data_IF_098189266508
#
_entry.id   IF_098189266508
#
_cell.length_a   1.000
_cell.length_b   1.000
_cell.length_c   1.000
_cell.angle_alpha   90.00
_cell.angle_beta   90.00
_cell.angle_gamma   90.00
#
_symmetry.space_group_name_H-M   'P 1'
#
loop_
_entity.id
_entity.type
_entity.pdbx_description
1 polymer ?
#
# COMPACT_ATOMS: atom_id res chain seq x y z
N UNK A 1 14.96 -3.32 13.29
CA UNK A 1 14.92 -4.78 13.18
C UNK A 1 16.11 -5.52 14.03
N UNK A 2 15.30 -6.32 14.59
CA UNK A 2 16.68 -7.62 15.89
C UNK A 2 17.88 -7.69 15.00
N UNK A 3 19.09 -7.61 15.10
CA UNK A 3 20.28 -7.78 15.00
C UNK A 3 20.73 -8.92 15.87
N UNK A 4 22.19 -9.71 15.22
CA UNK A 4 22.66 -10.51 16.37
C UNK A 4 23.83 -10.32 16.18
N UNK A 5 24.72 -10.58 17.16
CA UNK A 5 25.89 -10.16 17.70
C UNK A 5 26.47 -11.57 18.48
N UNK A 6 28.11 -11.58 18.03
CA UNK A 6 28.70 -12.90 19.03
C UNK A 6 29.75 -12.07 19.85
N UNK A 7 29.41 -12.05 20.62
CA UNK A 7 30.30 -10.84 22.18
C UNK A 7 31.89 -12.08 22.78
N UNK A 8 32.60 -11.81 22.62
CA UNK A 8 33.32 -12.53 23.76
C UNK A 8 34.28 -12.11 24.57
N UNK A 9 34.08 -10.69 24.69
CA UNK A 9 34.79 -9.06 25.59
C UNK A 9 33.60 -9.33 26.41
N UNK A 10 33.48 -9.57 27.61
CA UNK A 10 32.89 -9.33 28.82
C UNK A 10 32.45 -7.96 28.87
N UNK A 11 33.35 -6.75 28.81
CA UNK A 11 32.73 -5.31 28.90
C UNK A 11 32.12 -4.76 27.62
N UNK A 12 32.31 -5.36 26.75
CA UNK A 12 31.67 -5.34 25.40
C UNK A 12 29.82 -6.02 25.90
N UNK A 13 29.42 -6.80 26.34
CA UNK A 13 28.20 -7.59 26.83
C UNK A 13 27.81 -6.64 27.64
N UNK A 14 28.40 -5.85 29.11
CA UNK A 14 27.81 -5.17 29.46
C UNK A 14 27.50 -3.50 29.10
N UNK A 15 28.33 -3.09 28.15
CA UNK A 15 27.93 -1.77 27.32
C UNK A 15 26.82 -1.62 26.99
N UNK A 16 26.77 -2.70 26.32
CA UNK A 16 25.29 -3.31 25.41
C UNK A 16 23.81 -3.60 26.56
N UNK A 17 23.97 -4.15 27.70
CA UNK A 17 23.21 -4.50 28.61
C UNK A 17 22.60 -2.84 29.24
N UNK A 18 23.79 -1.68 29.57
CA UNK A 18 23.87 -0.73 29.93
C UNK A 18 23.20 0.62 28.71
N UNK A 19 23.13 0.11 27.95
CA UNK A 19 22.92 1.25 26.77
C UNK A 19 21.70 1.26 26.48
N UNK A 20 21.15 2.85 26.76
CA UNK A 20 20.09 3.56 26.61
C UNK A 20 19.39 3.47 25.21
N UNK A 21 20.56 3.18 24.09
CA UNK A 21 20.05 3.02 22.47
C UNK A 21 19.71 2.01 22.42
N UNK A 22 20.05 0.69 23.05
CA UNK A 22 20.32 -1.03 22.05
C UNK A 22 18.54 -1.17 23.19
N UNK A 23 17.59 -1.82 22.96
CA UNK A 23 16.99 -2.85 23.28
C UNK A 23 17.45 -4.31 23.54
N UNK A 24 17.98 -5.02 24.58
CA UNK A 24 18.36 -6.28 24.72
C UNK A 24 17.14 -7.64 24.73
N UNK A 25 16.99 -7.83 23.49
CA UNK A 25 15.52 -9.17 23.17
C UNK A 25 15.98 -10.51 23.69
N UNK A 26 17.53 -10.87 23.26
CA UNK A 26 17.60 -12.11 24.03
C UNK A 26 19.11 -12.33 24.15
N UNK A 27 19.34 -13.37 25.19
CA UNK A 27 20.65 -13.46 25.68
C UNK A 27 21.28 -15.20 25.70
N UNK A 28 21.78 -15.56 24.61
CA UNK A 28 22.34 -16.49 24.89
C UNK A 28 23.75 -17.18 24.89
N UNK A 29 24.03 -18.02 25.77
CA UNK A 29 25.65 -18.43 26.09
C UNK A 29 25.81 -19.70 25.01
N UNK A 30 26.64 -19.08 24.04
CA UNK A 30 27.17 -20.44 23.01
C UNK A 30 28.51 -21.31 23.58
N UNK A 31 29.29 -20.29 24.50
CA UNK A 31 30.26 -21.29 25.32
C UNK A 31 30.52 -20.68 26.41
N UNK A 32 31.57 -20.85 27.05
CA UNK A 32 32.05 -20.22 28.38
C UNK A 32 32.75 -19.15 27.97
N UNK A 33 33.00 -18.84 27.05
CA UNK A 33 33.66 -17.54 26.55
C UNK A 33 33.16 -16.63 25.18
N UNK A 34 31.82 -17.00 24.90
CA UNK A 34 31.05 -16.52 23.75
C UNK A 34 29.61 -16.21 24.22
N UNK A 35 29.25 -15.05 24.14
CA UNK A 35 27.44 -14.76 24.05
C UNK A 35 26.81 -14.49 23.24
N UNK A 36 26.22 -14.98 22.55
CA UNK A 36 25.33 -14.52 21.55
C UNK A 36 24.17 -13.73 22.03
N UNK A 37 24.27 -12.18 21.81
CA UNK A 37 23.24 -10.99 22.09
C UNK A 37 22.36 -11.14 21.29
N UNK A 38 21.17 -10.92 21.15
CA UNK A 38 20.10 -10.48 20.12
C UNK A 38 19.62 -9.13 20.66
N UNK A 39 19.31 -8.23 20.09
CA UNK A 39 18.84 -6.55 20.17
C UNK A 39 18.47 -6.04 19.33
N UNK A 40 18.11 -4.75 19.36
CA UNK A 40 17.04 -4.00 18.40
C UNK A 40 18.20 -2.40 19.10
N UNK A 41 18.10 -1.43 18.07
CA UNK A 41 18.04 0.04 18.36
C UNK A 41 16.95 0.42 19.28
N UNK A 42 16.72 1.02 20.07
CA UNK A 42 15.45 1.87 20.26
C UNK A 42 14.57 2.84 18.98
N UNK A 43 13.69 2.69 19.19
CA UNK A 43 12.73 3.66 17.49
C UNK A 43 13.07 4.57 17.55
N UNK A 44 13.92 5.51 18.43
CA UNK A 44 14.00 6.77 18.34
C UNK A 44 15.65 6.84 17.72
N UNK A 45 16.80 5.57 17.54
CA UNK A 45 17.67 5.59 16.93
C UNK A 45 18.22 5.67 15.31
N UNK A 46 18.42 6.13 14.72
CA UNK A 46 18.90 5.95 13.32
C UNK A 46 20.58 5.89 13.29
N UNK A 47 21.12 4.81 12.94
CA UNK A 47 22.22 4.21 12.81
C UNK A 47 22.71 5.46 11.66
N UNK A 48 23.53 6.55 11.79
CA UNK A 48 24.12 7.31 10.80
C UNK A 48 24.52 6.66 9.83
N UNK A 49 24.45 5.92 8.92
CA UNK A 49 24.97 4.98 7.77
C UNK A 49 25.81 5.72 6.91
N UNK A 50 27.15 6.47 6.23
CA UNK A 50 27.18 7.05 5.82
C UNK A 50 27.24 7.02 4.46
N UNK A 51 26.72 5.87 3.86
CA UNK A 51 26.02 5.60 2.40
C UNK A 51 24.67 5.78 2.43
N UNK A 52 23.96 6.38 3.56
CA UNK A 52 22.25 6.31 3.06
C UNK A 52 21.79 7.87 3.36
N UNK A 53 21.71 8.29 2.55
CA UNK A 53 20.70 9.88 2.53
C UNK A 53 19.68 9.66 2.28
N UNK A 54 19.00 9.96 3.38
CA UNK A 54 17.55 9.94 3.23
C UNK A 54 16.46 11.10 2.25
N UNK A 55 17.09 11.95 2.03
CA UNK A 55 16.90 13.22 1.61
C UNK A 55 17.00 12.60 -0.31
N UNK A 56 18.26 12.28 -0.53
CA UNK A 56 18.37 11.96 -1.71
C UNK A 56 17.23 10.33 -2.26
N UNK A 57 17.16 9.79 -1.32
CA UNK A 57 15.91 8.64 -1.43
C UNK A 57 14.81 9.32 -1.36
N UNK A 58 14.24 10.01 -0.80
CA UNK A 58 13.10 11.03 -1.07
C UNK A 58 12.96 12.12 -2.25
N UNK A 59 13.88 12.40 -2.74
CA UNK A 59 13.93 13.02 -4.16
C UNK A 59 13.76 11.96 -4.80
N UNK A 60 14.92 11.24 -5.27
CA UNK A 60 14.74 10.11 -6.20
C UNK A 60 13.42 9.25 -5.90
N UNK A 61 12.45 9.05 -5.34
CA UNK A 61 11.55 8.53 -5.53
C UNK A 61 10.62 9.50 -6.14
N UNK A 62 10.13 11.17 -5.54
CA UNK A 62 9.98 11.91 -5.70
C UNK A 62 9.63 12.22 -7.53
N UNK A 63 10.92 12.35 -7.83
CA UNK A 63 11.16 12.25 -9.23
C UNK A 63 10.86 11.20 -10.04
N UNK A 64 10.61 9.85 -9.72
CA UNK A 64 10.19 8.74 -10.48
C UNK A 64 8.82 8.58 -9.71
N UNK A 65 8.27 9.51 -9.44
CA UNK A 65 6.66 8.93 -9.08
C UNK A 65 6.14 10.35 -10.07
N UNK A 66 6.89 11.60 -10.04
CA UNK A 66 6.55 12.93 -11.27
C UNK A 66 6.70 11.58 -12.65
N UNK A 67 7.63 11.31 -13.28
CA UNK A 67 7.82 10.84 -14.28
C UNK A 67 6.51 9.40 -14.38
N UNK A 68 6.49 9.16 -13.70
CA UNK A 68 5.47 8.01 -13.66
C UNK A 68 4.03 8.88 -13.99
N UNK A 69 3.56 9.91 -13.33
CA UNK A 69 2.54 10.61 -13.16
C UNK A 69 2.31 11.14 -14.83
N UNK A 70 3.50 12.06 -15.21
CA UNK A 70 3.44 12.36 -16.52
C UNK A 70 3.16 11.17 -17.68
N UNK A 71 2.87 9.50 -17.65
CA UNK A 71 2.85 8.59 -18.61
C UNK A 71 0.98 8.50 -18.27
N UNK A 72 1.22 8.43 -16.46
CA UNK A 72 -0.33 8.19 -16.19
C UNK A 72 -1.27 9.83 -16.99
N UNK A 73 -1.16 10.90 -16.84
CA UNK A 73 -1.89 11.77 -17.37
C UNK A 73 -1.88 12.06 -18.79
N UNK A 74 -0.85 11.30 -19.87
CA UNK A 74 -1.37 11.12 -21.03
C UNK A 74 -2.23 9.93 -21.29
N UNK A 75 -1.96 8.58 -19.85
CA UNK A 75 -2.94 7.33 -20.59
C UNK A 75 -4.32 7.76 -20.00
N UNK A 76 -4.54 8.08 -18.84
CA UNK A 76 -5.76 8.59 -18.06
C UNK A 76 -6.75 7.15 -17.86
N UNK A 77 -7.55 6.76 -18.55
CA UNK A 77 -8.53 6.18 -18.23
C UNK A 77 -7.93 4.71 -19.34
N UNK A 78 -6.82 4.44 -19.43
CA UNK A 78 -7.12 3.86 -20.68
C UNK A 78 -6.48 2.73 -19.51
N UNK A 79 -5.30 3.48 -18.20
CA UNK A 79 -4.71 2.68 -17.30
C UNK A 79 -5.37 1.94 -16.87
N UNK A 80 -5.03 0.13 -16.57
CA UNK A 80 -5.49 -1.03 -16.18
C UNK A 80 -4.63 -0.97 -14.39
N UNK A 81 -3.33 -0.85 -14.46
CA UNK A 81 -2.78 -1.01 -13.47
C UNK A 81 -1.45 -0.24 -13.38
N UNK A 82 -0.54 0.27 -12.68
CA UNK A 82 0.24 0.49 -12.29
C UNK A 82 1.35 0.52 -11.07
N UNK A 83 3.06 -0.06 -11.02
CA UNK A 83 3.44 -0.48 -9.96
C UNK A 83 4.62 0.38 -10.64
N UNK A 84 5.59 1.17 -9.50
CA UNK A 84 6.64 2.08 -9.53
C UNK A 84 6.98 2.84 -10.28
N UNK A 85 7.12 1.85 -11.69
CA UNK A 85 8.11 2.05 -12.58
C UNK A 85 7.40 1.24 -14.39
N UNK A 86 6.26 0.52 -13.79
CA UNK A 86 5.62 -0.31 -14.81
C UNK A 86 3.81 0.35 -14.59
N UNK A 87 3.99 0.48 -16.29
CA UNK A 87 1.94 0.76 -16.48
C UNK A 87 1.40 -0.34 -17.71
N UNK A 88 0.25 -0.96 -17.10
CA UNK A 88 -0.26 -1.92 -18.29
C UNK A 88 -1.59 -0.97 -18.21
N UNK A 89 -1.98 -0.63 -19.60
CA UNK A 89 -2.92 -0.01 -20.27
C UNK A 89 -3.38 -0.50 -21.71
N UNK A 90 -4.92 -0.24 -21.90
CA UNK A 90 -5.33 -0.20 -22.95
C UNK A 90 -4.76 0.74 -24.34
N UNK A 91 -4.40 -0.32 -25.27
CA UNK A 91 -4.21 0.07 -26.46
C UNK A 91 -5.58 0.41 -27.92
N UNK A 92 -5.32 1.93 -28.30
CA UNK A 92 -6.57 2.14 -28.75
C UNK A 92 -5.93 2.55 -30.67
N UNK A 93 -6.40 1.95 -31.86
CA UNK A 93 -5.48 2.54 -32.88
C UNK A 93 -5.77 4.46 -32.88
N UNK A 94 -6.71 4.74 -32.30
CA UNK A 94 -6.54 6.44 -32.36
C UNK A 94 -5.87 7.02 -31.22
N UNK A 95 -5.05 6.64 -30.08
CA UNK A 95 -5.01 7.67 -29.43
C UNK A 95 -3.26 7.42 -28.91
N UNK A 96 -2.86 8.31 -28.53
CA UNK A 96 -1.48 8.18 -28.31
C UNK A 96 -0.94 7.49 -27.25
N UNK A 97 0.24 6.86 -27.54
CA UNK A 97 0.99 5.57 -26.78
C UNK A 97 2.35 6.06 -26.24
N UNK A 98 2.44 6.10 -25.01
CA UNK A 98 3.88 6.52 -24.56
C UNK A 98 5.24 6.14 -25.41
N UNK A 99 5.81 6.91 -25.10
CA UNK A 99 7.04 6.61 -26.50
C UNK A 99 8.35 6.13 -25.60
N UNK A 100 8.50 5.04 -26.57
CA UNK A 100 9.60 3.72 -26.08
C UNK A 100 11.08 4.06 -26.75
N UNK A 101 11.93 3.65 -25.25
CA UNK A 101 12.97 3.68 -26.19
C UNK A 101 14.43 2.89 -25.54
N UNK A 102 15.30 2.97 -25.75
CA UNK A 102 16.53 2.03 -24.89
C UNK A 102 17.56 2.59 -23.91
N UNK A 103 17.49 4.08 -23.60
CA UNK A 103 18.00 4.82 -22.77
C UNK A 103 17.68 4.62 -21.77
N UNK A 104 18.23 5.48 -20.99
CA UNK A 104 17.99 5.12 -19.16
C UNK A 104 17.13 6.21 -19.32
N UNK A 105 15.69 6.17 -18.21
CA UNK A 105 14.92 6.82 -18.03
C UNK A 105 13.34 6.71 -19.20
N UNK A 106 13.96 6.10 -20.20
CA UNK A 106 12.69 5.74 -21.43
C UNK A 106 11.97 4.53 -20.85
N UNK A 107 11.00 4.35 -21.78
CA UNK A 107 9.81 3.51 -21.14
C UNK A 107 10.24 2.36 -22.29
N UNK A 108 10.26 0.58 -21.90
CA UNK A 108 11.01 -0.50 -22.84
C UNK A 108 9.90 -1.17 -22.72
N UNK A 109 8.94 -1.75 -23.74
CA UNK A 109 7.98 -2.99 -23.77
C UNK A 109 8.64 -4.24 -23.32
N UNK A 110 7.85 -4.05 -21.95
CA UNK A 110 8.62 -5.45 -21.11
C UNK A 110 7.87 -6.91 -21.77
N UNK A 111 7.11 -6.83 -22.62
CA UNK A 111 6.39 -8.24 -23.72
C UNK A 111 7.29 -8.06 -24.97
N UNK A 112 8.71 -8.86 -25.12
CA UNK A 112 9.39 -8.83 -26.16
C UNK A 112 8.39 -9.20 -27.55
N UNK A 113 7.62 -10.21 -27.68
CA UNK A 113 6.85 -10.67 -28.60
C UNK A 113 5.06 -10.57 -28.42
N UNK A 114 4.26 -9.77 -28.82
CA UNK A 114 2.38 -9.96 -28.60
C UNK A 114 2.41 -8.52 -27.69
N UNK A 115 0.96 -8.50 -27.39
CA UNK A 115 0.14 -7.51 -26.59
C UNK A 115 -0.64 -8.88 -25.14
N UNK A 116 -1.00 -8.08 -24.38
CA UNK A 116 -1.86 -9.05 -23.37
C UNK A 116 -3.19 -8.73 -23.83
N UNK A 117 -4.10 -9.92 -23.83
CA UNK A 117 -5.36 -9.76 -24.48
C UNK A 117 -6.28 -10.12 -23.41
N UNK A 118 -6.06 -10.50 -22.71
CA UNK A 118 -6.47 -10.43 -21.07
C UNK A 118 -5.93 -10.08 -19.71
N UNK A 119 -5.94 -8.93 -19.24
CA UNK A 119 -5.75 -8.67 -17.72
C UNK A 119 -6.71 -9.04 -16.95
N UNK A 120 -6.03 -9.41 -15.63
CA UNK A 120 -7.20 -9.97 -14.39
C UNK A 120 -6.57 -9.22 -12.89
N UNK A 121 -7.04 -8.10 -12.69
CA UNK A 121 -6.52 -7.52 -11.05
C UNK A 121 -7.43 -7.78 -10.23
N UNK A 122 -6.57 -8.41 -9.05
CA UNK A 122 -7.11 -8.77 -7.64
C UNK A 122 -6.68 -7.86 -6.42
N UNK A 123 -6.05 -6.63 -6.97
CA UNK A 123 -5.60 -5.62 -6.25
C UNK A 123 -4.36 -5.28 -6.45
N UNK A 124 -3.63 -4.01 -5.51
CA UNK A 124 -1.93 -4.26 -5.35
C UNK A 124 -1.37 -5.16 -5.65
N UNK A 125 -0.30 -5.27 -6.05
CA UNK A 125 0.74 -6.53 -6.34
C UNK A 125 0.12 -8.02 -6.50
N UNK A 126 -1.08 -8.10 -7.07
CA UNK A 126 -2.15 -9.04 -7.14
C UNK A 126 -2.43 -8.87 -8.51
N UNK A 127 -2.03 -9.83 -9.46
CA UNK A 127 -2.58 -9.88 -11.11
C UNK A 127 -2.24 -10.72 -12.31
N UNK A 128 -2.94 -11.21 -12.49
CA UNK A 128 -2.63 -11.61 -13.67
C UNK A 128 -3.12 -11.89 -15.37
N UNK A 129 -2.53 -11.86 -16.13
CA UNK A 129 -2.45 -11.26 -17.67
C UNK A 129 -2.18 -12.82 -18.43
N UNK A 130 -2.98 -12.79 -19.60
CA UNK A 130 -1.89 -13.61 -20.73
C UNK A 130 -1.83 -12.93 -21.63
N UNK A 131 -0.76 -13.52 -22.65
CA UNK A 131 -0.67 -13.06 -24.14
C UNK A 131 -1.05 -13.28 -25.21
N UNK A 132 -1.20 -12.95 -26.24
CA UNK A 132 -1.65 -12.90 -27.16
C UNK A 132 -0.64 -14.59 -27.90
N UNK A 133 0.71 -14.96 -27.21
CA UNK A 133 1.22 -15.66 -27.62
C UNK A 133 0.65 -17.26 -26.76
N UNK A 134 -0.50 -17.40 -25.51
CA UNK A 134 -0.59 -17.86 -24.83
C UNK A 134 0.06 -18.17 -23.75
N UNK A 135 1.20 -16.76 -23.20
CA UNK A 135 2.00 -17.11 -22.03
C UNK A 135 0.70 -16.55 -21.23
N UNK A 136 0.72 -17.38 -20.00
CA UNK A 136 0.32 -16.92 -18.75
C UNK A 136 1.48 -16.45 -17.64
N UNK A 137 0.88 -15.26 -16.78
CA UNK A 137 1.53 -14.78 -16.25
C UNK A 137 1.17 -14.35 -14.62
N UNK A 138 1.41 -14.43 -13.80
CA UNK A 138 0.59 -14.59 -12.50
C UNK A 138 1.30 -14.25 -11.19
N UNK A 139 0.91 -12.84 -10.86
CA UNK A 139 1.94 -11.77 -9.67
C UNK A 139 1.18 -11.74 -8.23
N UNK A 140 1.16 -12.73 -7.35
CA UNK A 140 0.70 -12.73 -6.05
C UNK A 140 1.75 -12.30 -5.28
N UNK A 141 1.41 -11.40 -4.36
CA UNK A 141 1.86 -10.86 -3.23
C UNK A 141 1.94 -11.80 -2.27
N UNK A 142 2.66 -12.35 -0.80
CA UNK A 142 2.95 -13.15 0.12
C UNK A 142 2.72 -15.06 -0.28
N UNK A 143 2.28 -15.32 -1.45
CA UNK A 143 2.41 -16.46 -1.66
C UNK A 143 3.36 -16.63 -2.93
N UNK A 144 4.64 -18.08 -2.42
CA UNK A 144 5.16 -18.20 -3.21
C UNK A 144 4.72 -18.93 -4.59
N UNK A 145 4.94 -18.70 -5.97
CA UNK A 145 4.38 -19.36 -6.81
C UNK A 145 4.94 -20.84 -7.24
N UNK A 146 5.15 -21.60 -6.29
CA UNK A 146 5.45 -23.01 -7.08
C UNK A 146 4.11 -24.13 -7.57
N UNK A 147 4.67 -24.97 -7.72
CA UNK A 147 3.83 -25.61 -9.06
C UNK A 147 2.52 -26.25 -8.35
N UNK A 148 2.51 -26.44 -6.77
CA UNK A 148 1.54 -26.77 -6.33
C UNK A 148 0.43 -25.45 -6.04
N UNK A 149 1.02 -24.43 -5.63
CA UNK A 149 0.25 -23.13 -5.63
C UNK A 149 -0.24 -22.38 -6.90
N UNK A 150 0.45 -23.34 -8.37
CA UNK A 150 0.12 -22.34 -9.44
C UNK A 150 -0.91 -23.22 -9.72
N UNK A 151 -1.16 -24.65 -9.36
CA UNK A 151 -2.48 -25.33 -9.67
C UNK A 151 -3.72 -25.09 -8.68
N UNK A 152 -3.43 -24.88 -7.38
CA UNK A 152 -5.04 -23.98 -6.65
C UNK A 152 -5.06 -22.49 -6.96
N UNK A 153 -3.86 -21.78 -7.39
CA UNK A 153 -4.44 -20.22 -7.58
C UNK A 153 -4.01 -20.13 -9.24
N UNK A 154 -4.96 -20.30 -10.03
CA UNK A 154 -4.53 -20.21 -11.67
C UNK A 154 -5.18 -19.25 -12.03
N UNK A 155 -5.21 -18.64 -13.80
CA UNK A 155 -5.88 -17.74 -14.08
C UNK A 155 -7.44 -17.60 -13.54
N UNK A 156 -7.99 -19.07 -13.96
CA UNK A 156 -9.31 -19.38 -13.85
C UNK A 156 -9.89 -19.13 -12.59
N UNK A 157 -9.20 -19.24 -11.56
CA UNK A 157 -9.10 -19.02 -9.81
C UNK A 157 -9.60 -17.79 -9.72
N UNK A 158 -8.54 -17.17 -10.12
CA UNK A 158 -8.43 -15.58 -9.63
C UNK A 158 -9.20 -14.55 -10.55
N UNK A 159 -9.51 -15.45 -11.67
CA UNK A 159 -10.92 -14.69 -12.67
C UNK A 159 -11.96 -15.17 -11.92
N UNK A 160 -12.25 -16.30 -11.67
CA UNK A 160 -13.95 -16.48 -10.77
C UNK A 160 -13.91 -15.79 -9.75
N UNK A 161 -12.70 -15.44 -8.82
CA UNK A 161 -12.66 -14.88 -7.65
C UNK A 161 -13.41 -13.19 -8.01
N UNK A 162 -12.76 -12.64 -8.92
CA UNK A 162 -12.78 -11.40 -9.30
C UNK A 162 -14.14 -11.44 -9.80
N UNK A 163 -14.62 -11.97 -10.38
CA UNK A 163 -15.78 -12.19 -10.87
C UNK A 163 -16.95 -12.43 -9.81
N UNK A 164 -16.98 -13.25 -8.90
CA UNK A 164 -17.76 -13.15 -7.84
C UNK A 164 -17.87 -12.27 -6.96
N UNK A 165 -16.63 -11.24 -6.52
CA UNK A 165 -16.27 -10.29 -5.68
C UNK A 165 -16.76 -8.74 -6.39
N UNK A 166 -16.83 -8.66 -7.61
CA UNK A 166 -17.34 -7.92 -8.79
C UNK A 166 -19.16 -7.96 -9.24
N UNK A 167 -19.21 -9.49 -9.21
CA UNK A 167 -21.20 -9.15 -9.88
C UNK A 167 -21.84 -9.69 -8.65
N UNK A 168 -21.45 -10.63 -7.93
CA UNK A 168 -21.75 -11.42 -6.58
C UNK A 168 -22.04 -10.85 -5.18
N UNK A 169 -20.88 -9.39 -4.85
CA UNK A 169 -20.45 -9.18 -3.55
C UNK A 169 -19.99 -10.46 -2.61
N UNK A 170 -19.55 -11.41 -3.24
CA UNK A 170 -18.89 -12.60 -2.54
C UNK A 170 -17.71 -12.43 -2.42
N UNK A 171 -16.80 -12.99 -0.96
CA UNK A 171 -15.49 -12.93 -0.96
C UNK A 171 -15.23 -14.28 -1.27
N UNK A 172 -14.76 -14.34 -2.44
CA UNK A 172 -14.19 -16.23 -2.44
C UNK A 172 -13.03 -16.32 -1.55
N UNK A 173 -12.12 -17.36 -1.36
CA UNK A 173 -11.08 -17.83 -0.48
C UNK A 173 -10.31 -19.39 -1.12
N UNK A 174 -9.11 -19.36 -1.46
CA UNK A 174 -8.86 -20.67 -2.06
C UNK A 174 -7.49 -20.55 -1.06
N UNK A 175 -7.35 -21.49 -0.34
CA UNK A 175 -6.18 -22.01 0.22
C UNK A 175 -5.01 -22.58 -0.54
N UNK A 176 -4.01 -22.34 -0.05
CA UNK A 176 -2.51 -23.11 -0.53
C UNK A 176 -2.31 -23.72 0.50
N UNK A 177 -1.95 -25.15 0.47
CA UNK A 177 -1.16 -26.15 1.82
C UNK A 177 0.34 -25.58 0.96
N UNK A 178 1.02 -25.72 1.65
CA UNK A 178 2.32 -26.04 1.72
C UNK A 178 3.05 -26.92 2.93
N UNK A 179 3.17 -28.47 2.45
CA UNK A 179 3.59 -29.20 3.47
C UNK A 179 4.71 -28.96 3.81
N UNK A 180 5.57 -28.75 2.58
CA UNK A 180 7.33 -29.04 3.42
C UNK A 180 7.90 -27.57 3.18
N UNK A 181 7.56 -26.37 4.07
CA UNK A 181 8.14 -25.03 4.45
C UNK A 181 9.24 -25.55 5.20
N UNK A 182 10.35 -25.25 4.24
CA UNK A 182 12.13 -24.69 5.26
C UNK A 182 12.01 -23.45 5.86
N UNK A 183 11.87 -23.46 7.16
CA UNK A 183 11.71 -22.31 8.33
C UNK A 183 12.73 -22.55 9.00
N UNK A 184 14.06 -21.25 9.38
CA UNK A 184 14.77 -21.29 10.30
C UNK A 184 14.29 -20.76 11.61
N UNK A 185 14.20 -21.91 13.12
CA UNK A 185 14.13 -21.24 13.84
C UNK A 185 14.66 -20.40 14.75
N UNK A 186 13.81 -18.91 14.72
CA UNK A 186 15.11 -17.89 15.25
C UNK A 186 15.55 -18.32 16.12
N UNK A 187 15.22 -18.93 17.44
CA UNK A 187 15.46 -19.04 18.86
C UNK A 187 16.41 -20.34 18.68
N UNK A 188 16.74 -21.54 18.11
CA UNK A 188 17.33 -22.84 18.25
C UNK A 188 18.09 -22.78 17.19
N UNK A 189 18.10 -21.68 16.00
CA UNK A 189 18.75 -21.45 14.93
C UNK A 189 18.39 -22.91 14.13
N UNK A 190 17.98 -23.89 14.26
CA UNK A 190 17.89 -25.10 13.98
C UNK A 190 17.25 -25.07 12.32
N UNK A 191 17.05 -25.50 11.46
CA UNK A 191 16.48 -25.74 10.17
C UNK A 191 15.41 -26.41 10.49
N UNK A 192 13.89 -26.53 10.25
CA UNK A 192 12.86 -26.74 10.67
C UNK A 192 11.77 -26.96 9.17
N UNK A 193 11.45 -28.54 8.67
CA UNK A 193 10.55 -28.49 7.67
C UNK A 193 9.04 -28.41 8.75
N UNK A 194 8.02 -27.21 8.19
CA UNK A 194 7.34 -27.48 8.66
C UNK A 194 5.64 -27.05 8.14
N UNK A 195 4.68 -27.91 8.12
CA UNK A 195 3.21 -27.01 7.43
C UNK A 195 3.13 -25.79 7.45
N UNK A 196 2.76 -25.18 5.96
CA UNK A 196 2.21 -23.95 6.15
C UNK A 196 1.22 -23.94 5.05
N UNK A 197 0.17 -23.01 6.05
CA UNK A 197 -1.48 -22.91 5.01
C UNK A 197 -1.29 -21.45 5.05
N UNK A 198 -1.03 -21.14 3.85
CA UNK A 198 -1.82 -19.86 2.95
C UNK A 198 -3.19 -19.33 2.68
N UNK A 199 -3.83 -18.82 3.12
CA UNK A 199 -5.08 -18.30 2.35
C UNK A 199 -5.03 -16.92 1.20
N UNK A 200 -5.15 -17.48 0.01
CA UNK A 200 -5.57 -16.13 -0.82
C UNK A 200 -6.99 -15.61 -0.71
N UNK A 201 -6.87 -14.38 -0.92
CA UNK A 201 -8.28 -13.30 -1.01
C UNK A 201 -8.00 -12.63 -1.84
N UNK A 202 -9.00 -11.88 -2.67
CA UNK A 202 -9.06 -10.55 -3.37
C UNK A 202 -8.99 -9.23 -2.97
N UNK A 203 -8.46 -8.42 -2.70
CA UNK A 203 -8.01 -7.67 -1.79
C UNK A 203 -7.77 -6.58 -2.32
N UNK A 204 -9.16 -5.97 -2.35
CA UNK A 204 -9.69 -4.48 -2.71
C UNK A 204 -10.27 -3.90 -1.51
N UNK A 205 -9.19 -3.38 -0.80
CA UNK A 205 -9.12 -3.15 0.50
C UNK A 205 -9.71 -1.22 0.37
N UNK A 206 -9.89 -0.59 -1.16
CA UNK A 206 -10.14 0.97 -0.88
C UNK A 206 -9.89 1.00 -2.95
N UNK A 207 -10.89 0.16 -3.26
CA UNK A 207 -12.19 1.20 -4.47
C UNK A 207 -13.71 0.21 -4.43
N UNK A 208 -15.17 1.15 -4.60
CA UNK A 208 -16.23 0.22 -5.45
C UNK A 208 -15.68 0.03 -6.48
N UNK A 209 -16.67 -1.45 -6.94
CA UNK A 209 -16.56 -1.45 -8.31
C UNK A 209 -17.66 -0.88 -8.72
N UNK A 210 -17.81 0.27 -9.75
CA UNK A 210 -18.51 0.72 -10.55
C UNK A 210 -18.84 0.02 -11.15
N UNK A 211 -20.42 0.07 -12.31
CA UNK A 211 -19.96 -0.54 -13.27
C UNK A 211 -19.37 -1.34 -14.37
N UNK A 212 -19.47 -2.16 -14.79
CA UNK A 212 -18.39 -2.79 -16.06
C UNK A 212 -16.75 -2.50 -15.16
N UNK A 213 -16.82 -2.99 -13.59
CA UNK A 213 -15.34 -3.45 -13.56
C UNK A 213 -14.53 -1.94 -13.11
N UNK A 214 -15.06 -0.54 -13.09
CA UNK A 214 -14.05 0.24 -12.93
C UNK A 214 -14.31 0.53 -11.54
N UNK A 215 -13.46 0.84 -10.96
CA UNK A 215 -12.78 0.92 -9.48
C UNK A 215 -12.52 2.63 -9.30
N UNK A 216 -13.32 3.44 -8.16
CA UNK A 216 -13.96 4.14 -7.89
C UNK A 216 -13.60 3.93 -6.31
N UNK A 217 -12.44 5.03 -5.79
CA UNK A 217 -12.48 5.08 -4.27
C UNK A 217 -13.96 6.29 -4.28
N UNK A 218 -14.77 5.76 -4.16
CA UNK A 218 -15.73 6.43 -3.39
C UNK A 218 -16.01 6.46 -1.75
N UNK A 219 -16.31 7.61 -1.25
CA UNK A 219 -16.16 7.45 0.57
C UNK A 219 -17.50 7.25 0.31
N UNK A 220 -17.83 6.18 1.55
CA UNK A 220 -19.79 5.64 1.80
C UNK A 220 -20.21 6.90 2.53
N UNK A 221 -21.53 6.90 3.07
CA UNK A 221 -22.07 7.71 3.75
C UNK A 221 -22.24 6.78 5.13
N UNK A 222 -21.75 7.52 6.13
CA UNK A 222 -20.96 7.38 7.44
C UNK A 222 -20.28 6.72 7.66
N UNK A 223 -19.29 7.47 6.32
CA UNK A 223 -17.33 7.33 7.19
C UNK A 223 -17.21 8.70 7.63
N UNK A 224 -16.45 8.58 8.85
CA UNK A 224 -15.80 9.68 9.68
C UNK A 224 -14.94 9.77 8.71
N UNK A 225 -13.93 11.50 8.52
CA UNK A 225 -13.58 12.21 7.81
C UNK A 225 -12.94 13.20 8.12
N UNK A 226 -11.78 14.23 8.40
CA UNK A 226 -11.40 15.43 8.76
C UNK A 226 -11.68 16.07 6.66
N UNK A 227 -11.43 17.35 7.05
CA UNK A 227 -11.36 17.96 6.04
C UNK A 227 -10.20 18.46 5.85
N UNK A 228 -9.09 18.60 4.44
CA UNK A 228 -7.91 19.39 4.25
C UNK A 228 -7.97 20.60 4.45
N UNK A 229 -7.19 21.47 5.28
CA UNK A 229 -6.97 22.81 5.46
C UNK A 229 -6.72 23.23 3.78
N UNK A 230 -7.29 24.01 3.41
CA UNK A 230 -6.24 25.20 2.51
C UNK A 230 -5.43 25.76 2.61
N UNK A 231 -3.90 25.13 2.44
CA UNK A 231 -2.69 25.96 2.40
C UNK A 231 -2.75 27.29 1.72
N UNK A 232 -2.79 28.64 2.61
CA UNK A 232 -2.51 30.04 1.74
C UNK A 232 -1.01 29.82 1.56
N UNK A 233 -0.75 30.21 0.82
CA UNK A 233 0.71 30.68 0.02
C UNK A 233 1.76 31.23 0.96
N UNK A 234 1.23 31.47 1.98
CA UNK A 234 2.70 32.56 3.56
C UNK A 234 2.17 31.58 4.79
N UNK A 235 1.58 30.02 4.66
CA UNK A 235 1.35 29.26 6.06
C UNK A 235 2.61 28.92 6.60
N UNK A 236 3.17 28.50 7.93
CA UNK A 236 4.52 27.99 8.48
C UNK A 236 3.91 27.10 8.28
N UNK A 237 4.54 25.58 7.77
CA UNK A 237 4.54 24.23 7.69
C UNK A 237 4.50 23.10 8.49
N UNK A 238 5.03 23.61 9.91
CA UNK A 238 4.60 22.86 11.17
C UNK A 238 3.16 22.35 11.65
N UNK A 239 2.14 23.14 11.23
CA UNK A 239 1.01 23.08 11.51
C UNK A 239 0.21 22.00 10.81
N UNK A 240 -1.03 21.15 11.25
CA UNK A 240 -1.93 20.05 11.24
C UNK A 240 -2.67 20.74 9.46
N UNK A 241 -2.67 19.74 8.63
CA UNK A 241 -2.99 20.23 6.98
C UNK A 241 -4.48 19.71 7.40
N UNK A 242 -5.33 19.89 8.77
CA UNK A 242 -6.48 19.27 8.66
C UNK A 242 -7.41 19.46 9.22
N UNK A 243 -8.84 19.60 9.36
CA UNK A 243 -9.48 19.91 10.44
C UNK A 243 -9.18 19.21 11.84
N UNK A 244 -9.13 19.81 12.78
CA UNK A 244 -9.38 19.07 14.27
C UNK A 244 -10.59 18.31 14.30
N UNK A 245 -11.95 18.91 14.01
CA UNK A 245 -12.86 18.16 13.88
C UNK A 245 -13.18 16.73 12.76
N UNK A 246 -14.23 15.94 13.44
CA UNK A 246 -14.45 14.74 12.39
C UNK A 246 -15.75 15.03 12.28
N UNK A 247 -16.02 14.95 10.57
CA UNK A 247 -17.48 15.15 9.85
C UNK A 247 -17.58 13.71 9.24
N UNK A 248 -18.90 13.19 9.98
CA UNK A 248 -19.29 12.01 8.76
C UNK A 248 -20.35 12.37 7.38
N UNK A 249 -19.74 11.28 6.63
CA UNK A 249 -20.60 11.04 5.31
C UNK A 249 -21.82 11.66 5.47
N UNK A 250 -23.15 12.54 4.90
CA UNK A 250 -24.02 12.59 5.25
C UNK A 250 -24.58 12.07 4.00
N UNK A 251 -23.95 12.41 2.79
CA UNK A 251 -24.39 12.17 1.36
C UNK A 251 -23.95 12.12 0.25
N UNK A 252 -23.76 11.32 -0.29
CA UNK A 252 -22.87 11.11 -1.86
C UNK A 252 -23.85 11.55 -2.66
N UNK A 253 -23.42 12.39 -3.94
CA UNK A 253 -23.93 12.99 -4.82
C UNK A 253 -22.86 12.72 -6.08
N UNK A 254 -24.12 11.84 -6.99
CA UNK A 254 -22.97 11.59 -8.19
C UNK A 254 -23.33 12.33 -9.33
N UNK A 255 -21.80 13.25 -9.09
CA UNK A 255 -21.13 14.47 -10.59
C UNK A 255 -20.16 13.78 -11.03
N UNK A 256 -19.62 14.52 -11.78
CA UNK A 256 -18.09 14.26 -12.40
C UNK A 256 -17.20 15.51 -12.34
N UNK A 257 -16.33 15.54 -11.36
CA UNK A 257 -16.23 14.56 -10.46
C UNK A 257 -17.12 14.87 -9.28
N UNK A 258 -16.85 12.94 -8.46
CA UNK A 258 -18.43 13.17 -7.15
C UNK A 258 -17.98 13.65 -6.47
N UNK A 259 -18.82 14.05 -5.74
CA UNK A 259 -18.54 15.02 -4.56
C UNK A 259 -20.28 14.55 -3.23
N UNK A 260 -19.43 14.99 -1.66
CA UNK A 260 -20.10 14.97 -1.00
C UNK A 260 -20.67 15.94 0.46
N UNK A 261 -21.58 15.40 0.68
CA UNK A 261 -22.28 16.23 1.41
C UNK A 261 -21.64 15.62 3.09
N UNK A 262 -21.22 16.76 3.84
CA UNK A 262 -20.66 16.11 5.29
C UNK A 262 -21.95 16.59 6.34
N UNK A 263 -22.16 16.14 7.75
CA UNK A 263 -22.26 16.29 8.58
C UNK A 263 -21.46 16.24 9.80
N UNK A 264 -21.44 17.50 10.99
CA UNK A 264 -20.64 17.17 12.08
C UNK A 264 -21.60 15.86 12.58
N UNK A 265 -20.80 16.00 14.02
CA UNK A 265 -21.09 14.83 15.60
C UNK A 265 -22.58 14.75 15.80
N UNK A 266 -23.17 16.35 15.85
CA UNK A 266 -24.52 16.96 16.52
C UNK A 266 -25.67 16.48 15.37
N UNK A 267 -25.21 16.14 14.16
CA UNK A 267 -26.05 16.37 13.29
C UNK A 267 -26.36 17.23 11.83
N UNK A 268 -25.99 18.39 12.33
CA UNK A 268 -26.01 19.20 11.50
C UNK A 268 -25.06 18.99 9.87
N UNK A 269 -25.97 19.54 8.90
CA UNK A 269 -25.25 19.34 7.63
C UNK A 269 -24.21 20.91 7.60
N UNK A 270 -22.80 20.19 7.21
CA UNK A 270 -22.17 21.89 6.14
C UNK A 270 -22.82 22.15 5.18
N UNK A 271 -22.85 23.36 5.35
CA UNK A 271 -22.95 24.17 4.03
C UNK A 271 -22.10 24.17 3.06
N UNK A 272 -22.34 23.38 1.83
CA UNK A 272 -21.10 23.37 0.82
C UNK A 272 -21.15 21.69 0.56
N UNK A 273 -20.44 21.24 -0.81
CA UNK A 273 -20.50 20.29 -1.13
C UNK A 273 -18.48 19.85 -1.32
N UNK A 274 -18.11 18.61 -0.88
CA UNK A 274 -16.54 18.44 -1.26
C UNK A 274 -16.02 17.22 -2.00
N UNK A 275 -15.11 17.90 -2.66
CA UNK A 275 -14.08 16.94 -3.25
C UNK A 275 -13.77 15.35 -3.10
N UNK A 276 -13.36 14.14 -3.02
CA UNK A 276 -13.21 13.01 -2.55
C UNK A 276 -11.87 13.99 -1.77
N UNK A 277 -10.92 14.27 -2.73
CA UNK A 277 -9.51 14.91 -2.57
C UNK A 277 -9.67 16.03 -1.34
N UNK A 278 -10.65 16.43 -1.26
CA UNK A 278 -10.51 17.34 0.33
C UNK A 278 -10.72 16.86 1.64
N UNK A 279 -10.58 15.22 1.54
CA UNK A 279 -11.22 14.49 2.66
C UNK A 279 -10.86 13.19 3.03
N UNK A 280 -10.26 13.01 4.19
CA UNK A 280 -9.53 12.16 4.83
C UNK A 280 -10.21 11.41 5.72
N UNK A 281 -10.43 9.85 5.75
CA UNK A 281 -10.92 8.96 6.32
C UNK A 281 -10.08 8.69 7.71
N UNK A 282 -10.65 8.86 8.57
CA UNK A 282 -10.18 8.62 10.06
C UNK A 282 -10.97 7.30 10.39
N UNK A 283 -10.27 6.37 11.11
CA UNK A 283 -10.22 5.31 12.09
C UNK A 283 -9.81 5.94 13.55
N UNK A 284 -10.92 6.18 14.61
CA UNK A 284 -10.49 6.39 15.44
C UNK A 284 -11.16 5.17 16.62
N UNK A 285 -10.20 5.56 17.44
CA UNK A 285 -10.41 3.87 18.54
C UNK A 285 -10.81 4.44 19.94
N UNK A 286 -10.44 5.82 20.49
CA UNK A 286 -11.01 6.31 21.26
C UNK A 286 -12.20 7.88 21.55
N UNK A 287 -12.43 7.74 22.48
CA UNK A 287 -13.93 8.56 22.48
C UNK A 287 -13.30 9.83 22.93
N UNK A 288 -11.99 10.45 22.64
CA UNK A 288 -11.51 12.46 23.30
C UNK A 288 -11.68 12.39 22.02
N UNK A 289 -13.05 14.34 21.86
CA UNK A 289 -12.80 14.60 20.41
C UNK A 289 -12.82 16.28 21.23
N UNK A 290 -11.86 16.62 20.51
CA UNK A 290 -11.07 18.07 20.78
C UNK A 290 -12.30 18.86 20.19
N UNK A 291 -13.00 19.61 20.57
CA UNK A 291 -13.52 21.06 20.12
C UNK A 291 -12.97 21.95 20.28
N UNK A 292 -13.04 22.42 18.87
CA UNK A 292 -12.41 24.15 18.14
C UNK A 292 -13.52 25.24 19.01
N UNK A 293 -13.28 26.08 19.54
CA UNK A 293 -13.93 27.23 20.42
C UNK A 293 -14.10 28.16 19.02
N UNK A 294 -15.59 27.69 18.43
CA UNK A 294 -16.20 28.78 17.45
C UNK A 294 -15.38 30.05 16.93
N UNK A 295 -14.94 30.06 16.22
CA UNK A 295 -14.81 31.47 15.32
C UNK A 295 -15.67 31.37 14.34
N UNK A 296 -16.24 32.37 13.77
CA UNK A 296 -17.28 32.22 12.59
C UNK A 296 -16.76 32.77 11.36
N UNK A 297 -15.40 31.52 10.98
CA UNK A 297 -15.36 31.98 9.68
C UNK A 297 -16.15 30.78 8.78
N UNK A 298 -17.19 31.75 8.37
CA UNK A 298 -18.18 31.05 7.40
C UNK A 298 -17.33 30.43 6.49
N UNK A 299 -17.36 28.76 6.40
CA UNK A 299 -16.84 27.97 5.07
C UNK A 299 -17.40 27.99 3.97
N UNK A 300 -17.87 29.74 2.93
CA UNK A 300 -18.22 29.73 1.72
C UNK A 300 -17.47 29.43 1.14
N UNK A 301 -17.46 28.87 -0.13
CA UNK A 301 -16.91 28.80 -1.33
C UNK A 301 -17.39 30.26 -2.36
N UNK A 302 -16.41 31.25 -2.37
CA UNK A 302 -16.32 32.09 -3.36
C UNK A 302 -16.39 31.37 -4.54
#
# INVERSE_FOLDING_TARGET
>A
MAKVELIKDPQVYFDYLSSDEINVLDVRFVSDEMVELRYEYNENFVEPNARTNVVIAAFTTAYARLKLYGVLDQLQERVLYYDTDSVIFVSKPNEPEPPLGPYLGQLTNELKEGHITTFISGGPKNYCYKTSTNKVETKIRGITLNCTAMQKVNFDVIRSLVYLHAKCNVTGQVTVDIPLKITRNTRTKNIETNRMRKDYKIVYDKPFIVDDYKTITLWVVGDQVRISKMKRTFGKGYLPNFSKEIFTISKQIPRDPPVYKLKDLDGEELKGTFYEKELQKIIKEDDVYEIEKNFEETWTRQ
#
